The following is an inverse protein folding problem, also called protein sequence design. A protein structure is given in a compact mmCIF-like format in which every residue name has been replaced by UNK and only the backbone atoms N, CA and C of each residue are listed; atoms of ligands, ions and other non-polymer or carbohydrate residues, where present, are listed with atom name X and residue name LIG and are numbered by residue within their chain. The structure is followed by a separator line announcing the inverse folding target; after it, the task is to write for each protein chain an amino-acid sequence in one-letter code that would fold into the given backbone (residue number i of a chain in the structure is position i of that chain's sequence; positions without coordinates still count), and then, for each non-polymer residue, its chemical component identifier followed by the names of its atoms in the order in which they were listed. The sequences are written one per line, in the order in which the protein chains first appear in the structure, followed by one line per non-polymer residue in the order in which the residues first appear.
data_IF_496551059206
#
_entry.id   IF_496551059206
#
_cell.length_a   1.000
_cell.length_b   1.000
_cell.length_c   1.000
_cell.angle_alpha   90.00
_cell.angle_beta   90.00
_cell.angle_gamma   90.00
#
_symmetry.space_group_name_H-M   'P 1'
#
loop_
_entity.id
_entity.type
_entity.pdbx_description
1 polymer ?
#
# COMPACT_ATOMS: atom_id res chain seq x y z
N UNK A 1 -8.94 -29.58 -16.61
CA UNK A 1 -9.84 -28.88 -15.66
C UNK A 1 -9.13 -28.50 -14.39
N UNK A 2 -8.80 -27.56 -14.51
CA UNK A 2 -8.09 -27.19 -13.35
C UNK A 2 -9.56 -26.62 -12.40
N UNK A 3 -9.78 -26.97 -11.29
CA UNK A 3 -10.57 -27.00 -10.17
C UNK A 3 -10.41 -25.31 -10.17
N UNK A 4 -11.87 -24.45 -10.18
CA UNK A 4 -11.66 -23.09 -10.04
C UNK A 4 -11.01 -23.00 -8.53
N UNK A 5 -10.17 -22.88 -7.93
CA UNK A 5 -9.45 -22.55 -6.62
C UNK A 5 -10.32 -21.33 -5.94
N UNK A 6 -10.88 -21.35 -5.44
CA UNK A 6 -12.34 -20.53 -4.71
C UNK A 6 -10.55 -19.46 -3.71
N UNK A 7 -10.55 -18.59 -4.51
CA UNK A 7 -9.39 -17.62 -3.90
C UNK A 7 -10.53 -16.20 -2.42
N UNK A 8 -10.11 -17.39 -1.48
CA UNK A 8 -10.66 -16.62 -0.34
C UNK A 8 -9.34 -15.57 0.06
N UNK A 9 -10.22 -14.51 1.03
CA UNK A 9 -9.40 -13.30 1.43
C UNK A 9 -9.36 -14.19 2.60
N UNK A 10 -8.12 -14.03 3.37
CA UNK A 10 -7.67 -13.96 4.90
C UNK A 10 -6.73 -13.16 5.48
N UNK A 11 -6.62 -13.07 6.78
CA UNK A 11 -6.18 -12.35 7.47
C UNK A 11 -4.25 -13.06 7.47
N UNK A 12 -3.36 -12.39 7.75
CA UNK A 12 -1.81 -12.67 7.30
C UNK A 12 -1.21 -12.46 9.00
N UNK A 13 -0.85 -13.55 9.20
CA UNK A 13 0.10 -13.84 10.70
C UNK A 13 1.18 -13.03 10.60
N UNK A 14 2.00 -12.35 11.78
CA UNK A 14 3.29 -11.83 11.88
C UNK A 14 4.39 -12.87 10.93
N UNK A 15 4.23 -14.35 11.23
CA UNK A 15 5.02 -15.11 10.97
C UNK A 15 4.62 -15.95 9.85
N UNK A 16 4.09 -15.08 9.09
CA UNK A 16 3.14 -15.69 7.33
C UNK A 16 4.24 -14.42 6.03
N UNK A 17 4.28 -13.54 6.23
CA UNK A 17 4.55 -12.53 6.00
C UNK A 17 5.62 -12.80 4.57
N UNK A 18 6.97 -13.44 4.89
CA UNK A 18 7.76 -13.95 4.16
C UNK A 18 7.19 -13.75 2.21
N UNK A 19 6.82 -14.84 2.10
CA UNK A 19 6.52 -14.95 0.97
C UNK A 19 5.43 -13.47 0.53
N UNK A 20 4.75 -12.61 0.87
CA UNK A 20 4.21 -11.73 0.44
C UNK A 20 4.93 -10.64 0.57
N UNK A 21 6.01 -10.39 1.27
CA UNK A 21 7.65 -9.45 1.20
C UNK A 21 7.97 -9.68 -0.35
N UNK A 22 8.16 -11.01 -0.70
CA UNK A 22 9.01 -10.71 -1.81
C UNK A 22 8.38 -10.10 -3.09
N UNK A 23 6.75 -11.07 -3.08
CA UNK A 23 5.57 -10.53 -3.80
C UNK A 23 5.71 -9.06 -3.73
N UNK A 24 5.62 -8.20 -2.90
CA UNK A 24 5.19 -6.81 -3.05
C UNK A 24 6.51 -5.96 -3.20
N UNK A 25 7.53 -6.80 -3.21
CA UNK A 25 8.57 -5.27 -3.24
C UNK A 25 8.96 -6.07 -4.86
N UNK A 26 8.89 -6.91 -5.12
CA UNK A 26 9.11 -7.13 -6.21
C UNK A 26 7.97 -5.97 -7.77
N UNK A 27 6.75 -6.48 -6.94
CA UNK A 27 5.65 -5.56 -7.54
C UNK A 27 5.56 -3.99 -7.32
N UNK A 28 6.37 -3.55 -6.16
CA UNK A 28 6.66 -2.04 -5.99
C UNK A 28 7.95 -1.63 -6.27
N UNK A 29 8.89 -2.58 -7.26
CA UNK A 29 10.47 -2.54 -7.70
C UNK A 29 10.09 -0.95 -8.36
N UNK A 30 9.42 -0.48 -9.18
CA UNK A 30 9.54 0.65 -9.68
C UNK A 30 8.18 1.56 -9.42
N UNK A 31 7.83 1.47 -8.10
CA UNK A 31 6.85 2.64 -7.44
C UNK A 31 7.38 3.72 -7.48
N UNK A 32 6.88 4.70 -7.48
CA UNK A 32 7.76 6.10 -7.89
C UNK A 32 7.94 6.87 -6.01
N UNK A 33 6.88 6.60 -5.05
CA UNK A 33 7.09 7.13 -4.07
C UNK A 33 7.96 6.34 -2.92
N UNK A 34 8.85 4.71 -3.37
CA UNK A 34 9.65 4.37 -3.06
C UNK A 34 10.87 4.25 -3.47
N UNK A 35 10.30 4.69 -5.02
CA UNK A 35 11.81 4.54 -5.59
C UNK A 35 12.55 5.85 -5.71
N UNK A 36 11.72 6.94 -6.34
CA UNK A 36 12.67 8.37 -6.38
C UNK A 36 13.45 8.74 -4.85
N UNK A 37 12.78 8.85 -3.86
CA UNK A 37 13.48 8.91 -2.62
C UNK A 37 14.91 8.25 -2.23
N UNK A 38 14.98 7.33 -3.09
CA UNK A 38 16.85 6.27 -3.14
C UNK A 38 17.49 6.62 -3.98
N UNK A 39 17.07 7.39 -4.85
CA UNK A 39 17.97 7.83 -5.79
C UNK A 39 18.55 6.81 -6.81
N UNK A 40 19.99 7.02 -6.78
CA UNK A 40 20.96 5.95 -7.80
C UNK A 40 21.00 4.34 -6.53
N UNK A 41 20.75 4.29 -5.82
CA UNK A 41 20.87 3.19 -4.94
C UNK A 41 21.43 1.82 -5.72
N UNK A 42 22.24 1.32 -5.30
CA UNK A 42 22.70 0.02 -6.18
C UNK A 42 21.42 -0.82 -6.11
N UNK A 43 21.23 -1.58 -4.92
CA UNK A 43 20.15 -2.42 -4.89
C UNK A 43 19.20 -2.26 -4.04
N UNK A 44 17.75 -1.19 -4.84
CA UNK A 44 16.98 -1.08 -4.75
C UNK A 44 15.70 -2.29 -4.18
N UNK A 45 16.00 -3.41 -4.89
CA UNK A 45 15.06 -4.72 -4.18
C UNK A 45 15.27 -4.71 -2.79
N UNK A 46 16.44 -4.99 -2.38
CA UNK A 46 16.86 -5.12 -0.93
C UNK A 46 16.21 -4.64 -0.28
N UNK A 47 16.42 -2.72 -0.40
CA UNK A 47 15.51 -1.84 0.47
C UNK A 47 13.71 -2.24 0.25
N UNK A 48 13.05 -2.76 -0.75
CA UNK A 48 12.04 -2.34 -0.84
C UNK A 48 11.65 -3.97 0.30
N UNK A 49 12.29 -4.89 -0.56
CA UNK A 49 12.32 -6.09 0.88
C UNK A 49 12.29 -5.71 2.09
N UNK A 50 13.36 -4.88 2.73
CA UNK A 50 13.22 -4.02 4.40
C UNK A 50 11.67 -3.72 4.41
N UNK A 51 11.82 -2.54 3.58
CA UNK A 51 10.59 -1.83 3.43
C UNK A 51 8.86 -2.23 3.90
N UNK A 52 8.88 -3.25 2.80
CA UNK A 52 7.57 -4.25 3.22
C UNK A 52 7.58 -5.37 4.10
N UNK A 53 9.01 -5.63 4.61
CA UNK A 53 8.78 -6.55 5.90
C UNK A 53 8.52 -5.77 7.06
N UNK A 54 8.74 -4.60 6.95
CA UNK A 54 8.37 -3.43 8.04
C UNK A 54 6.82 -3.25 8.37
N UNK A 55 6.28 -2.93 7.02
CA UNK A 55 5.00 -2.52 6.85
C UNK A 55 4.08 -3.60 7.26
N UNK A 56 4.26 -4.94 6.38
CA UNK A 56 3.74 -6.06 6.42
C UNK A 56 3.65 -6.24 7.74
N UNK A 57 4.93 -6.54 8.56
CA UNK A 57 5.15 -6.40 9.97
C UNK A 57 4.21 -6.31 11.37
N UNK A 58 4.12 -4.63 10.39
CA UNK A 58 3.20 -3.73 11.32
C UNK A 58 1.73 -4.08 11.16
N UNK A 59 1.43 -4.34 9.85
CA UNK A 59 -0.17 -4.35 9.33
C UNK A 59 -0.76 -5.59 10.16
N UNK A 60 0.08 -6.55 9.73
CA UNK A 60 -0.40 -8.19 10.55
C UNK A 60 -0.47 -8.09 12.08
N UNK A 61 0.51 -7.22 12.44
CA UNK A 61 0.64 -6.98 14.20
C UNK A 61 -0.96 -6.52 14.60
N UNK A 62 -1.50 -5.89 13.57
CA UNK A 62 -2.43 -4.45 14.22
C UNK A 62 -4.23 -5.42 13.24
N UNK A 63 -4.10 -6.84 12.30
CA UNK A 63 -5.10 -7.35 12.11
C UNK A 63 -5.29 -6.62 10.21
N UNK A 64 -4.30 -5.92 10.03
CA UNK A 64 -4.85 -4.94 8.69
C UNK A 64 -4.13 -5.76 7.40
N UNK A 65 -3.69 -6.51 7.52
CA UNK A 65 -2.58 -7.53 6.41
C UNK A 65 -3.56 -8.57 5.87
N UNK A 66 -3.99 -8.69 4.85
CA UNK A 66 -4.90 -9.54 4.27
C UNK A 66 -3.83 -10.21 2.62
N UNK A 67 -4.27 -11.37 2.41
CA UNK A 67 -3.84 -12.79 1.40
C UNK A 67 -5.07 -12.84 0.81
N UNK A 68 -4.81 -13.27 -0.54
CA UNK A 68 -5.75 -13.80 -1.38
C UNK A 68 -4.60 -15.21 -1.86
N UNK A 69 -4.89 -16.13 -2.09
CA UNK A 69 -4.72 -17.15 -3.17
C UNK A 69 -3.27 -17.83 -2.64
N UNK A 70 -3.19 -17.85 -1.78
CA UNK A 70 -1.95 -18.53 -1.00
C UNK A 70 -0.70 -17.94 -1.64
N UNK A 71 -0.74 -16.66 -0.97
CA UNK A 71 0.39 -15.64 -0.85
C UNK A 71 0.65 -14.77 -2.52
N UNK A 72 -0.50 -15.82 -3.62
CA UNK A 72 -0.43 -15.09 -5.11
C UNK A 72 -0.77 -13.42 -4.80
N UNK A 73 -1.45 -13.09 -4.03
CA UNK A 73 -1.31 -11.29 -3.65
C UNK A 73 -1.70 -11.03 -2.05
N UNK A 74 -1.28 -9.77 -1.90
CA UNK A 74 -1.67 -9.51 -0.16
C UNK A 74 -2.11 -8.06 -0.70
N UNK A 75 -2.69 -7.02 0.69
CA UNK A 75 -3.09 -5.89 0.80
C UNK A 75 -3.24 -5.49 2.21
N UNK A 76 -2.50 -4.03 2.27
CA UNK A 76 -2.64 -3.65 3.67
C UNK A 76 -3.64 -2.68 3.93
N UNK A 77 -5.05 -3.06 4.61
CA UNK A 77 -6.04 -2.31 4.73
C UNK A 77 -5.88 -1.47 6.77
N UNK A 78 -5.51 -0.39 6.42
CA UNK A 78 -5.22 0.46 7.29
C UNK A 78 -6.80 0.79 8.08
N UNK A 79 -7.09 0.31 9.41
CA UNK A 79 -8.33 0.47 9.98
C UNK A 79 -8.42 2.44 10.70
N UNK A 80 -9.35 2.81 10.77
CA UNK A 80 -8.63 4.16 11.68
C UNK A 80 -8.36 3.83 12.81
N UNK A 81 -8.85 3.25 13.46
CA UNK A 81 -8.54 2.55 14.72
C UNK A 81 -7.10 2.18 15.20
N UNK A 82 -6.22 1.56 13.63
CA UNK A 82 -4.91 0.90 14.37
C UNK A 82 -3.94 2.34 13.19
N UNK A 83 -4.51 3.06 12.86
CA UNK A 83 -3.53 4.19 11.87
C UNK A 83 -2.74 5.05 12.71
N UNK A 84 -2.67 5.31 14.22
CA UNK A 84 -1.71 6.07 14.55
C UNK A 84 -0.67 5.07 15.53
N UNK A 85 -1.12 3.96 15.77
CA UNK A 85 -0.14 3.10 15.87
C UNK A 85 1.27 1.85 14.85
N UNK A 86 -0.12 2.01 13.14
CA UNK A 86 0.50 2.01 12.32
C UNK A 86 1.75 2.52 11.92
N UNK A 87 1.80 3.77 12.27
CA UNK A 87 2.30 4.84 11.57
C UNK A 87 3.34 5.20 12.37
N UNK A 88 3.20 4.93 14.10
CA UNK A 88 4.25 4.67 14.68
C UNK A 88 5.23 3.64 14.07
N UNK A 89 4.71 2.33 14.31
CA UNK A 89 5.93 1.66 13.63
C UNK A 89 6.46 1.54 12.50
N UNK A 90 5.63 2.12 11.68
CA UNK A 90 6.33 1.96 10.38
C UNK A 90 7.78 3.50 9.92
N UNK A 91 7.38 4.74 11.07
CA UNK A 91 8.57 5.60 11.00
C UNK A 91 9.42 5.44 11.63
N UNK A 92 9.30 4.35 12.58
CA UNK A 92 10.71 3.53 13.18
C UNK A 92 11.25 2.87 12.37
N UNK A 93 10.62 2.26 11.46
CA UNK A 93 11.39 1.37 9.93
C UNK A 93 11.92 2.70 8.98
N UNK A 94 11.46 3.65 8.15
CA UNK A 94 11.70 4.44 7.81
C UNK A 94 12.91 5.50 8.17
N UNK A 95 13.08 5.18 8.87
CA UNK A 95 14.46 6.16 9.66
C UNK A 95 15.50 5.15 9.33
N UNK A 96 15.32 3.84 9.26
CA UNK A 96 16.26 2.51 8.95
C UNK A 96 16.72 2.46 7.07
N UNK A 97 15.55 2.94 6.49
CA UNK A 97 15.87 3.06 4.79
C UNK A 97 15.74 4.25 4.60
N UNK A 98 15.52 5.04 5.11
CA UNK A 98 15.42 6.25 4.77
C UNK A 98 17.08 6.82 4.86
N UNK A 99 17.73 6.31 6.11
CA UNK A 99 19.59 6.19 5.98
C UNK A 99 19.97 5.32 5.11
N UNK A 100 19.51 4.52 4.10
CA UNK A 100 20.21 4.26 2.58
C UNK A 100 20.34 5.02 1.75
N UNK A 101 19.34 5.93 1.28
CA UNK A 101 19.27 7.02 0.55
C UNK A 101 20.74 7.87 0.51
N UNK A 102 20.88 7.97 -0.86
CA UNK A 102 22.43 8.90 -0.98
C UNK A 102 22.13 10.41 -0.45
N UNK A 103 21.06 11.33 0.00
CA UNK A 103 21.13 12.11 0.60
C UNK A 103 20.69 12.11 1.91
N UNK A 104 20.86 11.01 2.74
CA UNK A 104 20.48 10.42 3.89
C UNK A 104 19.36 10.55 4.36
N UNK A 105 18.48 10.24 3.71
CA UNK A 105 16.78 10.79 3.71
C UNK A 105 15.91 11.81 3.67
N UNK A 106 17.10 12.55 3.26
CA UNK A 106 15.83 14.38 3.23
C UNK A 106 14.63 13.82 1.80
N UNK A 107 15.04 13.73 1.01
CA UNK A 107 13.93 13.47 0.17
C UNK A 107 13.00 12.49 0.63
N UNK A 108 13.10 11.77 1.30
CA UNK A 108 12.22 10.61 1.93
C UNK A 108 11.13 11.14 2.83
N UNK A 109 11.99 12.23 3.80
CA UNK A 109 11.29 12.61 4.65
C UNK A 109 10.27 13.87 4.31
N UNK A 110 11.01 14.16 3.20
CA UNK A 110 10.01 15.72 2.69
C UNK A 110 8.47 14.97 1.59
N UNK A 111 8.94 13.87 1.21
CA UNK A 111 7.74 13.68 -0.21
C UNK A 111 6.54 12.64 1.24
N UNK A 112 7.65 12.15 2.00
CA UNK A 112 6.27 11.96 3.31
C UNK A 112 5.32 12.43 3.82
N UNK A 113 6.02 13.80 4.30
CA UNK A 113 5.29 14.88 4.84
C UNK A 113 4.89 15.78 4.20
N UNK A 114 4.86 15.60 2.70
CA UNK A 114 3.75 16.14 1.95
C UNK A 114 2.74 15.09 1.66
N UNK A 115 2.28 14.22 1.22
CA UNK A 115 1.97 12.73 1.12
C UNK A 115 1.18 12.42 2.64
N UNK A 116 1.54 12.85 3.57
CA UNK A 116 0.78 12.63 4.92
C UNK A 116 -0.38 13.78 5.08
N UNK A 117 0.61 15.07 4.53
CA UNK A 117 -0.54 16.56 4.95
C UNK A 117 -1.27 16.52 3.58
N UNK A 118 -1.49 15.46 2.61
CA UNK A 118 -2.67 15.47 1.76
C UNK A 118 -4.10 14.50 1.61
N UNK A 119 -3.67 13.87 3.39
CA UNK A 119 -4.61 13.15 4.01
C UNK A 119 -5.80 13.86 4.80
N UNK A 120 -7.12 13.39 4.46
CA UNK A 120 -8.01 14.39 5.26
C UNK A 120 -7.95 13.43 6.72
N UNK A 121 -8.18 14.78 7.54
CA UNK A 121 -8.18 14.82 8.94
C UNK A 121 -9.32 14.09 9.70
N UNK A 122 -10.34 13.62 8.66
CA UNK A 122 -12.00 12.55 9.07
C UNK A 122 -10.93 11.28 9.37
N UNK A 123 -11.55 10.59 10.22
CA UNK A 123 -11.62 9.10 10.27
C UNK A 123 -12.02 8.37 8.89
N UNK A 124 -10.86 7.35 7.97
CA UNK A 124 -10.95 6.85 7.26
C UNK A 124 -10.49 5.50 7.17
N UNK A 125 -10.62 4.36 6.45
CA UNK A 125 -10.02 3.22 6.24
C UNK A 125 -8.94 3.71 4.71
N UNK A 126 -7.66 3.48 5.27
CA UNK A 126 -6.51 3.37 3.66
C UNK A 126 -6.33 2.08 3.04
N UNK A 127 -6.03 2.15 2.19
CA UNK A 127 -5.33 0.95 1.29
C UNK A 127 -4.02 1.65 1.32
N UNK A 128 -3.12 1.45 1.98
CA UNK A 128 -1.65 1.81 2.02
C UNK A 128 -0.74 0.85 0.86
N UNK A 129 -1.30 -0.25 0.97
CA UNK A 129 -0.19 -1.26 0.04
C UNK A 129 -1.39 -2.37 -0.83
N UNK A 130 -1.27 -2.66 -2.12
CA UNK A 130 -1.84 -3.94 -2.73
C UNK A 130 -0.93 -4.49 -3.92
N UNK A 131 -0.27 -5.70 -3.76
CA UNK A 131 0.17 -6.50 -4.85
C UNK A 131 0.26 -7.62 -5.34
N UNK A 132 0.09 -8.08 -6.55
CA UNK A 132 -0.17 -9.43 -6.97
C UNK A 132 0.77 -9.78 -7.78
N UNK A 133 1.25 -11.22 -7.57
CA UNK A 133 1.89 -12.32 -8.52
C UNK A 133 1.73 -11.78 -9.86
N UNK A 134 3.20 -11.08 -10.63
CA UNK A 134 3.16 -11.05 -11.82
C UNK A 134 2.04 -11.96 -12.63
N UNK A 135 2.56 -13.30 -11.90
CA UNK A 135 2.43 -14.23 -12.65
C UNK A 135 0.62 -15.06 -12.65
N UNK A 136 0.17 -14.35 -11.79
CA UNK A 136 -1.16 -14.20 -10.65
C UNK A 136 -1.88 -13.08 -12.08
N UNK A 137 -1.63 -12.24 -12.30
CA UNK A 137 -2.00 -10.92 -12.40
C UNK A 137 -3.25 -11.66 -13.24
N UNK A 138 -4.65 -10.47 -13.53
CA UNK A 138 -5.63 -10.70 -14.59
C UNK A 138 -6.40 -12.15 -14.08
N UNK A 139 -6.43 -12.64 -13.25
CA UNK A 139 -7.13 -13.46 -12.38
C UNK A 139 -8.43 -13.35 -11.32
N UNK A 140 -8.25 -11.17 -10.98
CA UNK A 140 -8.88 -10.75 -10.58
C UNK A 140 -8.71 -10.90 -8.90
N UNK A 141 -7.75 -10.97 -8.02
CA UNK A 141 -6.96 -11.23 -7.16
C UNK A 141 -6.80 -10.08 -6.42
N UNK A 142 -6.61 -8.90 -7.15
CA UNK A 142 -6.01 -7.72 -6.64
C UNK A 142 -7.77 -7.30 -6.48
N UNK A 143 -8.68 -7.30 -7.39
CA UNK A 143 -10.24 -7.11 -7.35
C UNK A 143 -10.86 -7.23 -5.72
N UNK A 144 -10.55 -8.98 -5.70
CA UNK A 144 -10.83 -9.58 -4.59
C UNK A 144 -10.17 -8.78 -3.07
N UNK A 145 -9.26 -8.68 -2.58
CA UNK A 145 -8.53 -7.75 -1.92
C UNK A 145 -9.17 -6.39 -1.85
N UNK A 146 -9.33 -5.72 -2.98
CA UNK A 146 -10.15 -4.50 -2.99
C UNK A 146 -11.71 -4.46 -2.20
N UNK A 147 -11.93 -5.60 -2.64
CA UNK A 147 -13.58 -5.25 -2.50
C UNK A 147 -13.56 -5.87 -0.84
N UNK A 148 -13.03 -6.58 -0.35
CA UNK A 148 -12.55 -7.05 0.84
C UNK A 148 -12.36 -5.91 1.84
N UNK A 149 -11.46 -5.15 1.69
CA UNK A 149 -11.19 -3.93 2.32
C UNK A 149 -12.25 -2.65 2.44
N UNK A 150 -13.24 -2.89 1.19
CA UNK A 150 -13.93 -1.75 0.89
C UNK A 150 -15.29 -2.35 1.88
N UNK A 151 -15.74 -3.52 1.46
CA UNK A 151 -16.57 -4.10 2.75
C UNK A 151 -16.19 -3.80 4.54
N UNK A 152 -15.32 -3.70 4.65
CA UNK A 152 -15.16 -3.59 6.41
C UNK A 152 -15.25 -1.95 6.25
N UNK A 153 -14.67 -0.97 5.44
CA UNK A 153 -14.70 0.33 5.22
C UNK A 153 -16.29 0.80 5.56
N UNK A 154 -17.25 -0.36 4.43
CA UNK A 154 -18.61 -0.01 4.51
C UNK A 154 -19.24 -0.28 5.51
N UNK A 155 -18.61 -1.25 6.36
CA UNK A 155 -19.51 -1.73 7.68
C UNK A 155 -19.18 -1.24 8.88
N UNK A 156 -18.16 -0.13 8.90
CA UNK A 156 -17.82 1.09 9.81
C UNK A 156 -18.58 2.46 9.26
N UNK A 157 -19.15 2.60 7.63
CA UNK A 157 -19.73 3.82 7.83
C UNK A 157 -18.67 4.54 7.16
N UNK A 158 -17.70 4.39 7.03
CA UNK A 158 -16.25 5.48 6.84
C UNK A 158 -15.97 5.33 5.19
N UNK A 159 -15.24 6.24 4.95
CA UNK A 159 -14.87 6.52 3.64
C UNK A 159 -13.39 5.57 3.43
N UNK A 160 -12.92 4.98 2.53
CA UNK A 160 -11.78 4.92 2.06
C UNK A 160 -11.16 5.77 1.10
N UNK A 161 -9.40 5.56 1.39
CA UNK A 161 -8.60 6.51 0.76
C UNK A 161 -7.56 5.77 0.53
N UNK A 162 -6.54 5.91 -0.78
CA UNK A 162 -5.23 5.33 -1.41
C UNK A 162 -4.79 6.60 -2.19
N UNK A 163 -3.50 6.14 -2.20
CA UNK A 163 -2.64 7.24 -3.64
C UNK A 163 -1.55 6.34 -4.35
N UNK A 164 -1.52 7.41 -5.59
CA UNK A 164 -0.83 6.34 -6.74
C UNK A 164 0.09 6.88 -7.40
N UNK A 165 0.96 6.70 -8.09
CA UNK A 165 1.93 7.39 -8.86
C UNK A 165 1.90 7.21 -10.26
N UNK A 166 1.21 5.97 -10.28
CA UNK A 166 0.48 5.21 -12.05
C UNK A 166 -0.78 5.80 -12.57
N UNK A 167 -0.81 6.57 -13.33
CA UNK A 167 -1.53 7.23 -13.68
C UNK A 167 -3.23 6.22 -14.84
N UNK A 168 -2.57 4.76 -14.71
CA UNK A 168 -3.18 3.68 -15.41
C UNK A 168 -4.04 2.80 -14.39
N UNK A 169 -3.81 3.51 -12.82
CA UNK A 169 -4.75 2.68 -12.12
C UNK A 169 -5.43 3.56 -11.45
N UNK A 170 -5.19 4.74 -12.25
CA UNK A 170 -6.73 5.86 -11.69
C UNK A 170 -8.08 5.26 -11.89
N UNK A 171 -8.47 4.89 -13.28
CA UNK A 171 -9.22 4.59 -14.20
C UNK A 171 -9.52 2.89 -13.50
N UNK A 172 -8.80 2.12 -13.16
CA UNK A 172 -9.07 0.73 -12.31
C UNK A 172 -9.47 0.98 -10.68
N UNK A 173 -9.08 1.79 -9.89
CA UNK A 173 -9.90 2.27 -8.68
C UNK A 173 -10.97 2.88 -9.08
N UNK A 174 -11.09 3.93 -10.11
CA UNK A 174 -12.40 4.35 -10.39
C UNK A 174 -13.30 3.27 -10.57
N UNK A 175 -13.41 2.14 -10.85
CA UNK A 175 -14.43 0.97 -11.04
C UNK A 175 -14.67 0.70 -9.65
N UNK A 176 -14.02 0.85 -8.41
CA UNK A 176 -14.53 0.17 -7.29
C UNK A 176 -14.95 1.66 -6.60
N UNK A 177 -15.20 2.76 -6.90
CA UNK A 177 -15.62 4.14 -6.55
C UNK A 177 -14.72 5.16 -6.37
N UNK A 178 -13.59 4.62 -6.35
CA UNK A 178 -12.82 5.75 -6.27
C UNK A 178 -12.73 7.23 -7.09
N UNK A 179 -12.53 8.55 -6.46
CA UNK A 179 -12.37 9.21 -7.24
C UNK A 179 -11.20 9.77 -6.84
N UNK A 180 -10.49 10.75 -7.85
CA UNK A 180 -9.11 11.87 -7.60
C UNK A 180 -9.82 12.95 -6.68
N UNK A 181 -9.47 13.11 -5.45
CA UNK A 181 -9.83 14.26 -4.93
C UNK A 181 -8.74 15.54 -4.47
N UNK A 182 -7.60 15.14 -4.94
CA UNK A 182 -6.04 16.01 -4.44
C UNK A 182 -5.20 15.22 -5.79
N UNK A 183 -4.93 15.73 -6.58
CA UNK A 183 -3.41 15.56 -6.84
C UNK A 183 -2.33 16.80 -6.95
N UNK A 184 -0.69 16.16 -7.30
CA UNK A 184 0.15 17.17 -6.97
C UNK A 184 1.37 16.26 -7.74
N UNK A 185 2.74 17.32 -8.16
CA UNK A 185 3.83 16.89 -8.32
C UNK A 185 4.54 16.73 -6.62
N UNK A 186 5.23 15.81 -5.90
CA UNK A 186 6.05 15.75 -4.92
C UNK A 186 6.71 16.93 -4.96
N UNK A 187 6.96 17.49 -3.68
CA UNK A 187 8.47 18.56 -3.20
C UNK A 187 9.88 17.90 -4.00
N UNK A 188 10.69 18.43 -4.57
CA UNK A 188 12.42 18.56 -4.92
C UNK A 188 12.09 18.43 -6.44
N UNK A 189 10.91 18.02 -7.04
CA UNK A 189 11.02 17.56 -8.62
C UNK A 189 10.50 16.06 -8.33
N UNK A 190 9.97 15.52 -7.24
CA UNK A 190 9.14 14.28 -6.77
C UNK A 190 7.94 13.80 -7.69
N UNK A 191 7.71 12.49 -7.53
CA UNK A 191 6.65 12.30 -8.48
C UNK A 191 5.35 13.24 -8.46
N UNK A 192 4.80 12.43 -9.37
CA UNK A 192 3.11 12.89 -9.91
C UNK A 192 2.16 11.97 -8.83
N UNK A 193 1.63 12.07 -7.96
CA UNK A 193 0.79 11.61 -7.33
C UNK A 193 -0.65 11.69 -7.15
N UNK A 194 -1.61 11.08 -7.59
CA UNK A 194 -3.17 10.94 -7.33
C UNK A 194 -3.52 10.52 -6.09
N UNK A 195 -4.70 11.61 -5.17
CA UNK A 195 -5.02 11.08 -3.67
C UNK A 195 -6.95 10.56 -4.10
N UNK A 196 -7.03 9.26 -3.91
CA UNK A 196 -7.93 9.11 -4.47
C UNK A 196 -9.05 8.27 -3.11
N UNK A 197 -10.46 8.92 -3.21
CA UNK A 197 -11.72 8.95 -1.68
C UNK A 197 -12.77 7.89 -2.34
N UNK A 198 -13.44 6.94 -1.95
CA UNK A 198 -14.73 6.46 -2.24
C UNK A 198 -15.66 6.25 -1.06
N UNK A 199 -16.28 7.06 -0.84
CA UNK A 199 -17.48 7.04 0.04
C UNK A 199 -17.50 5.81 0.51
N UNK A 200 -18.48 5.61 1.60
CA UNK A 200 -18.74 4.40 2.05
C UNK A 200 -20.24 4.33 1.00
N UNK A 201 -20.54 3.06 0.97
CA UNK A 201 -22.10 2.72 0.33
C UNK A 201 -22.98 2.74 1.15
N UNK A 202 -23.90 3.33 1.13
CA UNK A 202 -25.09 3.68 1.18
C UNK A 202 -26.20 2.04 1.69
#
# INVERSE_FOLDING_TARGET
MLAAMELAVTAVRDDEIDPLVEVTAQAFIDEQLLRWPLGDHPDPLAVMQAEFRGLHSAAARLGCLWQAGDAAGAASWISPDAADSFWEQLMSWHDGVAAQADDGGARYEQLWDWVLGCYPDEPHWALDSIAVDPAMRRGGIGGLLIDHGLAMADADGLPAILETTRPHLVPYYGKFGFVVFEEGDGPGGGPQVWFMRRPPAR
#
